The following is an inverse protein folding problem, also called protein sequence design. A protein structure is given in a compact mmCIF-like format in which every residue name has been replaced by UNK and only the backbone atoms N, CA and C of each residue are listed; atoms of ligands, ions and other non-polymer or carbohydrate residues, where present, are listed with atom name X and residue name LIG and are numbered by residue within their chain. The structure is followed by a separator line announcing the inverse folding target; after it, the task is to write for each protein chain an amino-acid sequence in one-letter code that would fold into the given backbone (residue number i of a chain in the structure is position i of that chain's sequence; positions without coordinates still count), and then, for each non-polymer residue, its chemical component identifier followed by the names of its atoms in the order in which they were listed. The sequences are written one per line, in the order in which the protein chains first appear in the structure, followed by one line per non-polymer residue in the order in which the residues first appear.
data_IF_933610952226
#
_entry.id   IF_933610952226
#
_cell.length_a   1.000
_cell.length_b   1.000
_cell.length_c   1.000
_cell.angle_alpha   90.00
_cell.angle_beta   90.00
_cell.angle_gamma   90.00
#
_symmetry.space_group_name_H-M   'P 1'
#
loop_
_entity.id
_entity.type
_entity.pdbx_description
1 polymer ?
#
# COMPACT_ATOMS: atom_id res chain seq x y z
N UNK A 1 25.55 22.20 7.00
CA UNK A 1 24.13 21.90 7.40
C UNK A 1 23.63 21.70 6.32
N UNK A 2 23.24 20.78 5.13
CA UNK A 2 22.86 20.69 3.84
C UNK A 2 21.91 19.38 4.15
N UNK A 3 20.49 20.32 4.08
CA UNK A 3 19.22 19.58 4.11
C UNK A 3 19.06 18.84 2.80
N UNK A 4 19.28 17.55 2.75
CA UNK A 4 18.71 17.41 1.61
C UNK A 4 17.78 16.16 1.61
N UNK A 5 16.46 16.41 0.76
CA UNK A 5 15.29 15.85 0.87
C UNK A 5 14.91 14.76 0.90
N UNK A 6 13.88 14.82 1.58
CA UNK A 6 13.14 12.88 1.63
C UNK A 6 13.20 12.20 -0.16
N UNK A 7 13.33 12.60 -0.93
CA UNK A 7 12.75 12.26 -2.57
C UNK A 7 13.36 10.96 -2.79
N UNK A 8 14.99 10.49 -2.25
CA UNK A 8 14.91 9.43 -3.06
C UNK A 8 14.67 8.33 -2.47
N UNK A 9 13.66 8.14 -1.40
CA UNK A 9 13.18 6.81 -0.95
C UNK A 9 11.82 6.80 -1.92
N UNK A 10 11.38 8.02 -2.27
CA UNK A 10 10.08 7.52 -3.08
C UNK A 10 11.00 7.63 -4.74
N UNK A 11 12.08 7.90 -4.56
CA UNK A 11 13.23 7.34 -6.25
C UNK A 11 13.09 6.24 -6.87
N UNK A 12 12.98 5.10 -5.79
CA UNK A 12 12.68 4.11 -6.56
C UNK A 12 11.43 3.63 -7.19
N UNK A 13 10.46 4.14 -6.31
CA UNK A 13 8.91 4.08 -6.63
C UNK A 13 9.06 5.06 -7.72
N UNK A 14 9.14 6.41 -7.81
CA UNK A 14 9.46 7.22 -8.61
C UNK A 14 9.90 6.92 -9.90
N UNK A 15 11.41 6.11 -9.88
CA UNK A 15 12.11 5.60 -11.05
C UNK A 15 11.62 4.47 -11.99
N UNK A 16 10.66 3.46 -10.83
CA UNK A 16 9.76 2.66 -11.60
C UNK A 16 8.67 3.58 -12.36
N UNK A 17 7.74 4.17 -12.13
CA UNK A 17 6.85 5.22 -12.24
C UNK A 17 7.31 5.97 -13.69
N UNK A 18 8.58 6.24 -13.71
CA UNK A 18 9.35 7.29 -15.26
C UNK A 18 9.94 6.42 -15.66
N UNK A 19 9.79 5.13 -15.85
CA UNK A 19 10.10 4.16 -16.54
C UNK A 19 9.12 3.92 -17.34
N UNK A 20 7.66 3.87 -16.73
CA UNK A 20 6.50 3.32 -17.20
C UNK A 20 5.40 4.85 -17.89
N UNK A 21 5.84 6.10 -17.03
CA UNK A 21 5.84 6.96 -18.21
C UNK A 21 6.42 7.22 -19.40
N UNK A 22 7.71 7.07 -19.49
CA UNK A 22 8.30 6.97 -20.54
C UNK A 22 8.49 6.15 -21.79
N UNK A 23 7.72 4.69 -21.29
CA UNK A 23 7.15 3.65 -22.52
C UNK A 23 5.65 3.92 -22.56
N UNK A 24 5.14 4.86 -22.10
CA UNK A 24 3.64 5.50 -22.87
C UNK A 24 3.81 6.77 -23.64
N UNK A 25 5.35 7.42 -23.27
CA UNK A 25 5.37 8.09 -24.39
C UNK A 25 6.19 8.07 -26.19
N UNK A 26 6.74 6.72 -25.66
CA UNK A 26 7.03 6.20 -27.20
C UNK A 26 6.23 5.72 -28.34
N UNK A 27 5.43 5.25 -27.30
CA UNK A 27 4.06 4.57 -28.40
C UNK A 27 2.85 5.26 -28.81
N UNK A 28 3.10 6.46 -28.97
CA UNK A 28 1.79 7.27 -29.36
C UNK A 28 2.47 8.68 -30.44
N UNK A 29 2.18 8.71 -31.37
CA UNK A 29 2.83 10.07 -32.36
C UNK A 29 2.73 11.01 -31.69
N UNK A 30 2.51 12.49 -31.74
CA UNK A 30 2.94 13.88 -30.73
C UNK A 30 1.92 14.27 -31.59
N UNK A 31 0.45 14.10 -31.21
CA UNK A 31 -0.71 14.91 -31.45
C UNK A 31 -1.70 14.91 -30.26
N UNK A 32 -1.91 14.23 -29.16
CA UNK A 32 -2.79 14.37 -28.06
C UNK A 32 -2.44 15.27 -26.90
N UNK A 33 -3.30 16.58 -26.08
CA UNK A 33 -2.51 17.38 -25.01
C UNK A 33 -2.13 16.52 -24.07
N UNK A 34 -1.24 16.60 -23.02
CA UNK A 34 -0.08 16.06 -22.04
C UNK A 34 -1.86 16.08 -20.77
N UNK A 35 -2.18 14.34 -21.11
CA UNK A 35 -2.83 13.95 -19.78
C UNK A 35 -2.37 14.09 -18.73
N UNK A 36 -3.09 14.12 -17.66
CA UNK A 36 -2.83 14.38 -16.12
C UNK A 36 -1.89 12.85 -15.65
N UNK A 37 -1.03 13.38 -15.49
CA UNK A 37 0.28 12.74 -14.87
C UNK A 37 -0.13 12.86 -13.28
N UNK A 38 -0.17 11.04 -12.56
CA UNK A 38 -0.19 10.93 -11.57
C UNK A 38 -1.48 11.34 -10.35
N UNK A 39 -2.33 10.69 -10.85
CA UNK A 39 -3.98 10.64 -9.72
C UNK A 39 -4.05 9.45 -8.90
N UNK A 40 -2.59 8.66 -8.70
CA UNK A 40 -2.80 7.84 -7.76
C UNK A 40 -2.27 8.18 -6.66
N UNK A 41 -3.43 8.73 -5.52
CA UNK A 41 -3.50 8.68 -3.96
C UNK A 41 -5.12 8.56 -3.49
N UNK A 42 -5.68 8.16 -4.31
CA UNK A 42 -7.26 8.51 -3.70
C UNK A 42 -8.33 7.46 -3.68
N UNK A 43 -7.57 6.46 -2.87
CA UNK A 43 -8.82 5.69 -1.62
C UNK A 43 -8.07 5.36 -0.51
N UNK A 44 -7.61 6.55 0.15
CA UNK A 44 -6.68 6.29 1.32
C UNK A 44 -7.60 7.33 2.44
N UNK A 45 -8.41 8.52 1.45
CA UNK A 45 -8.54 10.02 1.70
C UNK A 45 -9.80 10.22 2.22
N UNK A 46 -10.91 9.09 2.56
CA UNK A 46 -12.06 9.26 2.82
C UNK A 46 -12.90 8.14 4.34
N UNK A 47 -12.16 8.89 5.15
CA UNK A 47 -13.20 8.45 6.74
C UNK A 47 -12.89 9.23 7.53
N UNK A 48 -12.14 11.12 7.65
CA UNK A 48 -12.13 11.88 8.69
C UNK A 48 -13.32 12.93 8.39
N UNK A 49 -14.27 12.78 7.48
CA UNK A 49 -15.11 13.59 7.41
C UNK A 49 -16.15 13.31 8.54
N UNK A 50 -16.62 12.05 9.22
CA UNK A 50 -17.54 11.96 9.96
C UNK A 50 -17.48 13.02 11.07
N UNK A 51 -16.28 13.85 11.37
CA UNK A 51 -16.34 14.84 12.84
C UNK A 51 -16.69 16.45 12.05
N UNK A 52 -16.38 16.58 11.15
CA UNK A 52 -16.57 17.76 10.07
C UNK A 52 -17.12 17.89 9.60
N UNK A 53 -17.52 16.63 8.56
CA UNK A 53 -18.53 16.72 7.48
C UNK A 53 -19.86 17.88 7.89
N UNK A 54 -20.41 17.29 9.15
CA UNK A 54 -21.66 18.72 9.15
C UNK A 54 -21.64 20.14 8.86
N UNK A 55 -20.31 20.43 8.42
CA UNK A 55 -19.98 22.00 7.86
C UNK A 55 -20.28 21.71 6.46
N UNK A 56 -19.33 20.72 5.77
CA UNK A 56 -19.48 20.48 4.32
C UNK A 56 -20.20 19.63 3.35
N UNK A 57 -21.39 19.23 4.74
CA UNK A 57 -22.52 18.27 4.25
C UNK A 57 -23.56 18.35 3.42
N UNK A 58 -23.47 20.02 3.06
CA UNK A 58 -24.79 20.08 1.43
C UNK A 58 -24.42 20.58 0.15
N UNK A 59 -23.51 21.56 0.36
CA UNK A 59 -23.07 22.33 -0.64
C UNK A 59 -22.56 21.52 -2.02
N UNK A 60 -21.98 20.15 -1.52
CA UNK A 60 -21.43 19.86 -2.75
C UNK A 60 -21.77 18.14 -2.56
N UNK A 61 -22.94 17.97 -2.31
CA UNK A 61 -23.27 16.60 -2.15
C UNK A 61 -24.40 16.06 -3.46
N UNK A 62 -23.43 14.82 -3.91
CA UNK A 62 -24.57 14.48 -5.12
C UNK A 62 -25.72 13.72 -5.00
N UNK A 63 -27.07 13.81 -5.48
CA UNK A 63 -27.90 13.10 -4.71
C UNK A 63 -28.06 11.67 -4.78
N UNK A 64 -27.89 11.26 -3.91
CA UNK A 64 -27.98 9.27 -4.17
C UNK A 64 -29.60 9.23 -3.96
N UNK A 65 -29.71 7.64 -4.34
CA UNK A 65 -31.18 6.85 -3.79
C UNK A 65 -30.95 6.65 -2.25
N UNK A 66 -32.30 6.39 -2.19
CA UNK A 66 -32.43 6.46 -0.49
C UNK A 66 -32.09 4.63 -0.18
N UNK A 67 -31.56 4.32 0.64
CA UNK A 67 -30.62 3.19 1.26
C UNK A 67 -29.58 2.86 0.50
N UNK A 68 -29.13 3.29 -0.45
CA UNK A 68 -28.24 2.69 -1.73
C UNK A 68 -27.05 4.04 -1.88
N UNK A 69 -27.51 5.09 -1.17
CA UNK A 69 -26.85 6.23 -2.15
C UNK A 69 -26.15 6.34 -3.38
N UNK A 70 -24.71 6.69 -3.81
CA UNK A 70 -25.00 6.92 -5.09
C UNK A 70 -24.02 5.15 -5.68
N UNK A 71 -24.13 4.19 -4.75
CA UNK A 71 -23.82 3.01 -5.15
C UNK A 71 -24.36 2.69 -6.58
N UNK A 72 -25.45 2.75 -6.80
CA UNK A 72 -26.16 2.36 -8.43
C UNK A 72 -25.98 3.40 -9.26
N UNK A 73 -25.20 4.74 -9.09
CA UNK A 73 -24.52 5.33 -10.18
C UNK A 73 -23.41 5.46 -10.34
N UNK A 74 -22.26 4.38 -9.37
CA UNK A 74 -21.17 4.21 -9.44
C UNK A 74 -21.17 2.91 -10.84
N UNK A 75 -20.33 3.36 -11.97
CA UNK A 75 -20.42 2.17 -12.80
C UNK A 75 -18.78 1.35 -13.06
N UNK A 76 -18.31 0.52 -13.84
CA UNK A 76 -17.31 -0.28 -13.64
C UNK A 76 -16.60 -1.07 -12.78
N UNK A 77 -15.71 -1.29 -12.71
CA UNK A 77 -14.52 -1.42 -11.95
C UNK A 77 -13.03 -0.62 -12.19
N UNK A 78 -11.79 -1.24 -11.16
CA UNK A 78 -10.75 -0.72 -11.02
C UNK A 78 -10.76 0.94 -11.65
N UNK A 79 -9.56 0.94 -12.73
CA UNK A 79 -9.96 2.49 -13.58
C UNK A 79 -10.96 2.84 -13.85
N UNK A 80 -12.20 2.18 -14.25
CA UNK A 80 -13.56 2.73 -15.21
C UNK A 80 -14.42 3.44 -13.69
N UNK A 81 -13.87 2.59 -12.87
CA UNK A 81 -14.90 3.55 -11.90
C UNK A 81 -14.36 4.72 -11.56
N UNK A 82 -12.82 4.24 -11.23
CA UNK A 82 -12.34 6.18 -10.83
C UNK A 82 -12.77 7.27 -11.99
N UNK A 83 -12.31 6.74 -13.19
CA UNK A 83 -12.33 7.53 -13.78
C UNK A 83 -14.40 8.15 -14.08
N UNK A 84 -15.15 6.83 -14.05
CA UNK A 84 -16.49 7.54 -14.14
C UNK A 84 -16.90 8.62 -12.93
N UNK A 85 -15.97 8.01 -11.80
CA UNK A 85 -16.26 9.29 -10.32
C UNK A 85 -15.08 10.39 -10.57
N UNK A 86 -14.43 10.73 -11.48
CA UNK A 86 -14.29 11.66 -12.06
C UNK A 86 -15.11 12.90 -12.70
N UNK A 87 -15.63 11.88 -13.87
CA UNK A 87 -16.64 12.12 -14.66
C UNK A 87 -18.05 12.76 -13.62
N UNK A 88 -18.04 12.12 -12.57
CA UNK A 88 -19.31 12.79 -11.66
C UNK A 88 -19.12 14.19 -11.07
N UNK A 89 -17.52 13.88 -10.69
CA UNK A 89 -17.02 15.25 -9.57
C UNK A 89 -16.98 16.78 -10.89
N UNK A 90 -16.67 16.09 -12.17
CA UNK A 90 -17.12 17.42 -13.47
C UNK A 90 -17.95 17.70 -13.11
N UNK A 91 -19.01 17.08 -13.28
CA UNK A 91 -20.48 17.02 -13.57
C UNK A 91 -21.17 17.93 -12.45
N UNK A 92 -20.41 17.61 -11.51
CA UNK A 92 -21.95 17.69 -10.14
C UNK A 92 -20.72 18.20 -8.82
N UNK A 93 -20.02 17.83 -8.89
CA UNK A 93 -18.98 18.67 -8.27
C UNK A 93 -18.37 20.62 -8.21
N UNK A 94 -18.40 21.34 -7.20
CA UNK A 94 -18.01 22.45 -7.53
C UNK A 94 -16.69 22.43 -6.88
N UNK A 95 -15.56 23.38 -7.61
CA UNK A 95 -14.12 23.60 -7.21
C UNK A 95 -13.17 21.87 -7.51
N UNK A 96 -13.88 21.08 -8.16
CA UNK A 96 -13.10 19.82 -7.85
C UNK A 96 -13.77 18.87 -6.77
N UNK A 97 -14.32 19.34 -6.27
CA UNK A 97 -14.73 18.40 -4.76
C UNK A 97 -16.32 17.93 -4.73
N UNK A 98 -16.25 16.88 -4.84
CA UNK A 98 -17.95 16.16 -4.58
C UNK A 98 -17.94 15.32 -3.62
N UNK A 99 -19.26 15.64 -2.59
CA UNK A 99 -19.52 14.37 -1.76
C UNK A 99 -20.44 12.78 -2.47
N UNK A 100 -20.03 11.83 -2.04
CA UNK A 100 -21.11 10.84 -2.54
C UNK A 100 -21.07 9.95 -0.98
N UNK A 101 -22.58 9.33 -1.16
CA UNK A 101 -23.28 8.52 -0.21
C UNK A 101 -22.86 6.76 -0.40
N UNK A 102 -22.29 6.12 0.25
CA UNK A 102 -22.04 4.61 -0.63
C UNK A 102 -22.76 3.43 0.43
N UNK A 103 -23.91 3.48 0.01
CA UNK A 103 -25.05 2.24 0.65
C UNK A 103 -25.19 3.56 2.35
N UNK A 104 -26.01 2.50 2.99
CA UNK A 104 -26.91 3.32 4.49
C UNK A 104 -25.91 3.83 5.27
N UNK A 105 -26.57 4.75 6.16
CA UNK A 105 -25.63 5.16 7.29
C UNK A 105 -24.94 6.20 7.22
N UNK A 106 -24.03 6.98 7.85
CA UNK A 106 -24.44 8.29 8.19
C UNK A 106 -22.13 8.05 7.91
N UNK A 107 -21.58 6.97 8.27
CA UNK A 107 -20.30 6.99 8.05
C UNK A 107 -19.70 6.45 6.95
N UNK A 108 -20.45 6.22 6.17
CA UNK A 108 -20.33 5.61 4.43
C UNK A 108 -20.58 7.23 3.54
N UNK A 109 -20.06 8.46 4.29
CA UNK A 109 -19.83 9.30 3.13
C UNK A 109 -18.74 9.19 2.66
N UNK A 110 -17.96 9.20 1.35
CA UNK A 110 -16.77 9.86 0.44
C UNK A 110 -16.81 11.20 0.05
N UNK A 111 -15.48 12.47 0.04
CA UNK A 111 -15.26 13.28 -0.33
C UNK A 111 -14.23 12.68 -1.34
N UNK A 112 -14.86 13.53 -2.99
CA UNK A 112 -13.80 12.64 -3.71
C UNK A 112 -13.18 14.46 -4.21
N UNK A 113 -12.05 14.05 -4.48
CA UNK A 113 -11.04 15.75 -4.46
C UNK A 113 -10.38 15.09 -5.93
N UNK A 114 -10.91 15.94 -7.04
CA UNK A 114 -10.30 15.63 -8.24
C UNK A 114 -8.92 17.12 -8.66
N UNK A 115 -9.21 18.39 -7.25
CA UNK A 115 -8.43 19.43 -8.07
C UNK A 115 -6.94 19.37 -7.31
N UNK A 116 -6.04 19.59 -8.00
CA UNK A 116 -4.93 19.47 -7.54
C UNK A 116 -4.20 20.41 -6.58
N UNK A 117 -4.99 22.15 -6.59
CA UNK A 117 -4.04 22.56 -5.55
C UNK A 117 -5.58 21.92 -4.03
N UNK A 118 -6.27 21.57 -3.82
CA UNK A 118 -6.79 20.99 -3.34
C UNK A 118 -6.87 20.36 -2.60
N UNK A 119 -5.76 18.74 -3.30
CA UNK A 119 -5.37 17.81 -3.34
C UNK A 119 -4.11 17.67 -2.47
N UNK A 120 -2.98 18.88 -2.78
CA UNK A 120 -2.21 19.11 -2.45
C UNK A 120 -2.23 20.33 -0.48
N UNK A 121 -2.97 20.59 -0.72
CA UNK A 121 -3.69 21.16 0.46
C UNK A 121 -4.18 20.19 1.51
N UNK A 122 -5.00 19.59 1.49
CA UNK A 122 -5.41 18.60 1.87
C UNK A 122 -4.44 17.59 2.61
N UNK A 123 -3.56 16.75 1.45
CA UNK A 123 -2.10 15.83 1.81
C UNK A 123 -1.34 16.51 2.85
N UNK A 124 -1.31 18.09 3.01
CA UNK A 124 -0.07 18.82 3.72
C UNK A 124 -1.23 18.74 5.13
N UNK A 125 -2.09 18.46 5.53
CA UNK A 125 -2.66 18.96 6.49
C UNK A 125 -3.09 17.35 7.42
N UNK A 126 -2.74 17.38 8.73
CA UNK A 126 -3.04 16.24 9.77
C UNK A 126 -4.42 15.58 9.66
N UNK A 127 -5.41 16.66 9.65
CA UNK A 127 -7.03 16.23 9.64
C UNK A 127 -7.32 15.02 8.26
N UNK A 128 -6.10 14.71 7.60
CA UNK A 128 -6.48 14.14 6.48
C UNK A 128 -5.20 12.80 6.31
N UNK A 129 -5.00 12.76 7.41
CA UNK A 129 -3.42 11.93 7.79
C UNK A 129 -4.57 10.55 8.47
N UNK A 130 -5.99 10.04 8.52
CA UNK A 130 -6.53 8.88 8.68
C UNK A 130 -6.33 8.13 7.70
N UNK A 131 -7.05 6.91 7.99
CA UNK A 131 -7.31 5.61 7.51
C UNK A 131 -8.33 4.81 7.06
N UNK A 132 -9.14 4.55 5.81
CA UNK A 132 -10.46 4.23 6.01
C UNK A 132 -10.51 3.10 6.81
N UNK A 133 -11.81 3.35 7.63
CA UNK A 133 -11.87 1.66 8.42
C UNK A 133 -13.32 1.84 7.72
N UNK A 134 -12.89 0.09 7.62
CA UNK A 134 -13.81 -0.99 7.14
C UNK A 134 -13.94 -2.29 7.87
N UNK A 135 -15.13 -3.03 7.95
CA UNK A 135 -15.00 -4.24 8.58
C UNK A 135 -14.00 -5.32 7.92
N UNK A 136 -14.19 -5.20 6.58
CA UNK A 136 -13.55 -5.93 5.67
C UNK A 136 -11.72 -6.00 6.04
N UNK A 137 -11.30 -4.60 5.96
CA UNK A 137 -10.31 -4.30 6.13
C UNK A 137 -9.55 -4.46 7.54
N UNK A 138 -10.55 -4.41 8.38
CA UNK A 138 -10.49 -4.64 9.70
C UNK A 138 -9.73 -6.51 9.93
N UNK A 139 -10.97 -7.21 9.79
CA UNK A 139 -10.55 -8.78 9.58
C UNK A 139 -9.55 -9.17 8.57
N UNK A 140 -9.31 -8.44 7.59
CA UNK A 140 -8.27 -9.11 6.75
C UNK A 140 -6.79 -8.30 7.02
N UNK A 141 -6.61 -7.23 7.74
CA UNK A 141 -5.66 -6.91 8.02
C UNK A 141 -5.54 -6.62 9.61
N UNK A 142 -6.74 -6.92 10.36
CA UNK A 142 -6.20 -7.01 11.55
C UNK A 142 -5.92 -5.67 12.20
N UNK A 143 -6.13 -4.75 11.80
CA UNK A 143 -5.41 -3.44 11.98
C UNK A 143 -3.66 -3.23 12.90
N UNK A 144 -3.17 -4.22 11.62
CA UNK A 144 -1.83 -4.19 11.94
C UNK A 144 -1.29 -3.24 11.05
N UNK A 145 0.08 -2.91 11.29
CA UNK A 145 1.08 -2.49 10.21
C UNK A 145 1.65 -1.08 10.38
N UNK A 146 1.88 -0.83 8.89
CA UNK A 146 2.58 0.79 8.79
C UNK A 146 1.15 1.30 8.59
N UNK A 147 0.35 0.50 6.96
CA UNK A 147 -0.49 0.86 5.83
C UNK A 147 -1.59 1.37 6.71
N UNK A 148 -2.25 0.61 8.05
CA UNK A 148 -3.42 0.47 8.01
C UNK A 148 -3.84 1.24 9.33
N UNK A 149 -3.06 1.12 10.45
CA UNK A 149 -2.59 1.74 11.56
C UNK A 149 -3.24 3.79 11.68
N UNK A 150 -3.22 3.91 12.56
CA UNK A 150 -3.18 5.36 12.84
C UNK A 150 -2.49 6.22 13.98
N UNK A 151 -2.33 7.43 14.63
CA UNK A 151 -2.21 7.82 15.74
C UNK A 151 -0.92 7.82 16.14
N UNK A 152 -0.58 7.80 17.19
CA UNK A 152 0.91 7.13 17.83
C UNK A 152 1.82 6.41 17.59
N UNK A 153 0.48 5.32 17.35
CA UNK A 153 1.57 4.23 17.09
C UNK A 153 1.83 3.78 15.37
N UNK A 154 1.01 4.80 14.54
CA UNK A 154 1.72 4.63 13.34
C UNK A 154 2.60 6.21 13.17
N UNK A 155 2.58 6.90 13.71
CA UNK A 155 4.17 7.98 13.72
C UNK A 155 5.01 7.35 14.24
N UNK A 156 5.05 6.62 15.29
CA UNK A 156 6.20 5.87 15.94
C UNK A 156 6.80 4.97 14.46
N UNK A 157 6.07 4.09 14.40
CA UNK A 157 6.45 3.03 13.54
C UNK A 157 6.87 3.21 12.19
N UNK A 158 5.97 4.48 11.74
CA UNK A 158 6.17 5.37 10.09
C UNK A 158 8.30 5.72 10.73
N UNK A 159 8.06 6.35 11.41
CA UNK A 159 9.76 7.07 12.12
C UNK A 159 10.89 5.89 12.03
N UNK A 160 10.77 5.22 12.38
CA UNK A 160 11.20 3.99 12.77
C UNK A 160 11.53 3.57 11.72
N UNK A 161 10.82 3.36 11.14
CA UNK A 161 11.20 2.51 9.66
C UNK A 161 11.79 3.38 8.21
N UNK A 162 11.23 4.95 8.50
CA UNK A 162 12.01 5.88 7.79
C UNK A 162 13.46 5.75 8.55
N UNK A 163 13.66 6.04 9.24
CA UNK A 163 15.27 6.09 10.13
C UNK A 163 16.33 4.41 9.14
N UNK A 164 15.53 3.90 9.52
CA UNK A 164 16.28 2.42 9.60
C UNK A 164 16.34 1.83 7.85
N UNK A 165 15.38 2.91 7.07
CA UNK A 165 15.74 2.43 5.84
C UNK A 165 16.81 3.45 5.87
N UNK A 166 17.33 5.02 5.95
CA UNK A 166 17.77 5.79 6.16
C UNK A 166 19.16 5.42 6.09
N UNK A 167 19.25 4.62 7.25
CA UNK A 167 20.77 4.20 8.21
C UNK A 167 20.88 2.70 7.01
N UNK A 168 20.00 2.34 6.19
CA UNK A 168 20.59 0.79 5.34
C UNK A 168 20.70 1.70 3.92
N UNK A 169 19.90 2.89 3.66
CA UNK A 169 20.28 3.31 1.99
C UNK A 169 20.86 4.48 1.44
N UNK A 170 21.51 5.42 2.77
CA UNK A 170 22.00 6.66 2.56
C UNK A 170 23.72 6.27 2.52
N UNK A 171 24.44 6.15 2.22
CA UNK A 171 25.61 6.50 1.38
C UNK A 171 26.58 5.31 2.21
N UNK A 172 26.15 4.10 2.21
CA UNK A 172 26.75 2.48 2.24
C UNK A 172 26.60 2.20 0.86
N UNK A 173 27.75 1.35 0.49
CA UNK A 173 27.83 0.58 -0.41
C UNK A 173 26.77 -0.25 -0.57
N UNK A 174 26.67 -1.41 0.60
CA UNK A 174 26.22 -2.05 0.43
C UNK A 174 24.56 -2.52 -0.17
N UNK A 175 24.11 -1.34 -0.30
CA UNK A 175 22.34 -1.31 -0.66
C UNK A 175 22.74 -0.92 -2.03
N UNK A 176 23.89 -0.26 -2.73
CA UNK A 176 24.24 -0.26 -4.51
C UNK A 176 24.73 -1.37 -4.96
N UNK A 177 25.60 -1.92 -4.17
CA UNK A 177 26.14 -3.42 -4.38
C UNK A 177 24.71 -4.26 -4.72
N UNK A 178 23.44 -4.39 -4.02
CA UNK A 178 23.12 -5.00 -3.92
C UNK A 178 21.47 -4.69 -5.55
N UNK A 179 21.27 -3.52 -5.25
CA UNK A 179 21.00 -2.91 -6.41
C UNK A 179 21.59 -3.32 -7.99
N UNK A 180 22.90 -3.52 -8.07
CA UNK A 180 23.93 -3.71 -8.99
C UNK A 180 23.72 -4.79 -9.07
N UNK A 181 23.64 -5.64 -8.37
CA UNK A 181 23.60 -6.78 -8.55
C UNK A 181 22.46 -7.76 -8.98
N UNK A 182 21.31 -7.04 -8.81
CA UNK A 182 20.07 -7.39 -9.42
C UNK A 182 19.84 -6.79 -10.69
N UNK A 183 20.49 -5.42 -11.24
CA UNK A 183 20.93 -4.71 -12.36
C UNK A 183 21.47 -5.89 -13.27
N UNK A 184 22.71 -6.49 -12.70
CA UNK A 184 23.20 -7.61 -13.61
C UNK A 184 22.62 -8.87 -13.88
N UNK A 185 21.84 -9.39 -12.89
CA UNK A 185 21.18 -10.57 -13.28
C UNK A 185 20.07 -10.07 -14.18
N UNK A 186 19.61 -8.72 -14.00
CA UNK A 186 18.20 -8.71 -14.93
C UNK A 186 18.74 -8.33 -16.83
N UNK A 187 20.17 -7.95 -16.94
CA UNK A 187 20.57 -7.70 -17.76
C UNK A 187 21.00 -9.09 -18.40
N UNK A 188 21.23 -10.16 -17.64
CA UNK A 188 21.73 -11.88 -17.97
C UNK A 188 20.54 -12.72 -18.63
N UNK A 189 18.83 -12.22 -17.67
CA UNK A 189 18.12 -12.78 -18.14
C UNK A 189 17.83 -12.14 -19.45
N UNK A 190 17.55 -10.77 -19.53
CA UNK A 190 16.71 -10.71 -20.80
C UNK A 190 17.79 -10.73 -22.08
N UNK A 191 19.07 -10.83 -22.16
CA UNK A 191 20.31 -11.34 -23.09
C UNK A 191 19.78 -12.76 -23.36
N UNK A 192 19.83 -14.05 -22.23
CA UNK A 192 19.22 -15.19 -22.70
C UNK A 192 17.97 -15.28 -23.55
N UNK A 193 16.96 -14.21 -23.36
CA UNK A 193 15.68 -14.10 -24.03
C UNK A 193 15.82 -14.04 -25.55
N UNK A 194 16.55 -13.65 -25.79
CA UNK A 194 17.27 -13.15 -27.31
C UNK A 194 15.81 -12.20 -28.24
N UNK A 195 15.11 -12.41 -28.82
CA UNK A 195 14.13 -11.64 -30.21
C UNK A 195 12.55 -11.90 -29.27
N UNK A 196 12.62 -13.23 -28.32
CA UNK A 196 11.17 -13.42 -27.42
C UNK A 196 10.39 -12.84 -27.38
N UNK A 197 8.79 -11.96 -27.22
CA UNK A 197 8.48 -11.20 -26.54
C UNK A 197 8.40 -11.93 -25.66
N UNK A 198 8.51 -11.38 -24.42
CA UNK A 198 8.31 -11.16 -23.50
C UNK A 198 7.62 -9.80 -22.40
N UNK A 199 6.71 -10.15 -21.33
CA UNK A 199 6.51 -9.73 -20.62
C UNK A 199 7.32 -8.85 -19.61
N UNK A 200 7.89 -7.82 -19.66
CA UNK A 200 8.86 -7.71 -18.37
C UNK A 200 8.69 -7.20 -17.78
N UNK A 201 7.16 -7.50 -16.96
CA UNK A 201 6.75 -7.65 -15.82
C UNK A 201 7.63 -8.65 -15.21
N UNK A 202 7.47 -9.75 -15.70
CA UNK A 202 7.90 -10.69 -15.69
C UNK A 202 9.18 -11.03 -15.09
N UNK A 203 10.28 -9.72 -15.33
CA UNK A 203 11.59 -10.21 -15.00
C UNK A 203 12.26 -8.83 -14.73
N UNK A 204 11.32 -8.18 -14.62
CA UNK A 204 11.86 -6.67 -13.80
C UNK A 204 11.14 -6.72 -12.10
N UNK A 205 10.06 -7.53 -12.28
CA UNK A 205 9.25 -7.03 -10.46
C UNK A 205 10.28 -8.55 -9.33
N UNK A 206 10.57 -9.60 -9.95
CA UNK A 206 11.34 -10.34 -9.23
C UNK A 206 13.23 -9.49 -8.71
N UNK A 207 13.69 -8.77 -9.63
CA UNK A 207 14.13 -8.00 -9.82
C UNK A 207 14.25 -6.84 -8.50
N UNK A 208 13.33 -6.36 -8.63
CA UNK A 208 12.26 -4.76 -7.49
C UNK A 208 12.81 -5.63 -6.61
N UNK A 209 11.73 -7.12 -6.32
CA UNK A 209 11.34 -7.71 -5.18
C UNK A 209 12.64 -7.99 -4.30
N UNK A 210 13.52 -8.44 -5.08
CA UNK A 210 14.74 -8.53 -4.09
C UNK A 210 15.80 -8.03 -3.58
N UNK A 211 15.61 -6.61 -4.21
CA UNK A 211 15.93 -5.97 -3.24
C UNK A 211 14.67 -4.75 -2.28
N UNK A 212 13.69 -4.91 -2.09
CA UNK A 212 13.01 -4.85 -0.59
C UNK A 212 12.73 -6.08 0.14
N UNK A 213 13.22 -7.51 -0.70
CA UNK A 213 13.86 -8.38 0.59
C UNK A 213 14.63 -8.40 0.98
N UNK A 214 15.67 -7.89 0.50
CA UNK A 214 16.90 -7.45 0.83
C UNK A 214 17.15 -6.49 2.22
N UNK A 215 16.59 -5.53 1.78
CA UNK A 215 16.23 -4.76 2.86
C UNK A 215 15.20 -5.24 4.17
N UNK A 216 14.10 -5.81 3.76
CA UNK A 216 12.88 -5.78 4.70
C UNK A 216 13.22 -7.13 5.52
N UNK A 217 14.01 -8.30 4.84
CA UNK A 217 14.68 -9.48 5.36
C UNK A 217 15.86 -9.95 5.39
N UNK A 218 17.03 -9.49 4.73
CA UNK A 218 18.33 -9.76 4.88
C UNK A 218 18.23 -10.69 3.71
N UNK A 219 17.25 -11.05 2.84
CA UNK A 219 17.54 -12.16 2.06
C UNK A 219 16.92 -12.25 0.81
N UNK A 220 18.01 -12.31 -0.20
CA UNK A 220 17.95 -12.38 -1.61
C UNK A 220 17.22 -13.92 -2.12
N UNK A 221 15.99 -14.08 -2.81
CA UNK A 221 15.30 -14.93 -3.20
C UNK A 221 15.70 -14.88 -4.75
N UNK A 222 15.50 -16.52 -5.57
CA UNK A 222 15.47 -16.68 -6.56
C UNK A 222 14.74 -15.66 -7.53
N UNK A 223 14.12 -15.64 -8.82
CA UNK A 223 13.58 -14.59 -9.20
C UNK A 223 12.85 -16.09 -9.92
N UNK A 224 12.72 -17.06 -9.52
CA UNK A 224 11.51 -18.27 -9.18
C UNK A 224 11.80 -18.93 -8.48
N UNK A 225 11.52 -18.72 -7.47
CA UNK A 225 11.03 -19.24 -5.70
C UNK A 225 9.48 -18.96 -5.54
N UNK A 226 9.32 -20.34 -5.69
CA UNK A 226 8.12 -20.52 -5.32
C UNK A 226 7.15 -19.93 -4.35
N UNK A 227 7.98 -20.00 -2.98
CA UNK A 227 7.50 -19.51 -1.78
C UNK A 227 7.37 -18.10 -1.71
N UNK A 228 7.94 -17.26 -2.37
CA UNK A 228 7.95 -15.71 -2.48
C UNK A 228 6.86 -15.05 -3.68
N UNK A 229 6.80 -16.06 -4.73
CA UNK A 229 5.75 -15.90 -5.88
C UNK A 229 4.33 -16.19 -5.10
N UNK A 230 3.80 -17.08 -4.47
CA UNK A 230 2.78 -17.01 -3.41
C UNK A 230 2.43 -16.39 -2.16
N UNK A 231 3.37 -16.02 -1.77
CA UNK A 231 3.52 -15.06 -0.60
C UNK A 231 2.87 -13.49 -1.90
N UNK A 232 3.53 -13.20 -2.49
CA UNK A 232 2.52 -11.87 -3.44
C UNK A 232 1.36 -11.73 -4.18
N UNK A 233 1.53 -13.26 -4.63
CA UNK A 233 -0.20 -13.65 -5.20
C UNK A 233 -0.94 -13.43 -3.72
N UNK A 234 -0.90 -14.36 -2.32
CA UNK A 234 -1.59 -14.30 -1.43
C UNK A 234 -2.08 -12.60 -1.23
N UNK A 235 -0.85 -11.90 -1.16
CA UNK A 235 -1.66 -10.22 -0.97
C UNK A 235 -1.71 -9.78 -1.83
N UNK A 236 -1.77 -10.12 -2.79
CA UNK A 236 -2.49 -9.13 -4.34
C UNK A 236 -3.96 -9.37 -4.02
N UNK A 237 -3.83 -11.19 -3.96
CA UNK A 237 -5.87 -11.27 -3.98
C UNK A 237 -6.27 -10.90 -2.84
N UNK A 238 -5.88 -10.95 -1.71
CA UNK A 238 -6.32 -9.77 -0.25
C UNK A 238 -6.51 -8.43 -0.72
N UNK A 239 -5.40 -7.91 -1.01
CA UNK A 239 -5.60 -6.59 -1.85
C UNK A 239 -6.93 -6.17 -2.85
N UNK A 240 -6.76 -6.61 -3.96
CA UNK A 240 -7.81 -7.14 -5.02
C UNK A 240 -8.89 -7.21 -4.11
N UNK A 241 -8.94 -7.89 -3.21
CA UNK A 241 -10.28 -8.40 -2.66
C UNK A 241 -11.22 -7.24 -1.69
N UNK A 242 -10.00 -6.56 -0.95
CA UNK A 242 -10.54 -5.11 0.15
C UNK A 242 -11.07 -4.25 -1.23
N UNK A 243 -9.97 -4.28 -2.41
CA UNK A 243 -9.75 -2.80 -3.01
C UNK A 243 -11.60 -2.79 -4.46
N UNK A 244 -12.01 -4.16 -3.98
CA UNK A 244 -13.77 -4.24 -4.77
C UNK A 244 -14.70 -3.71 -4.27
N UNK A 245 -14.14 -3.45 -2.37
CA UNK A 245 -15.54 -2.95 -1.71
C UNK A 245 -16.58 -3.82 -1.31
N UNK A 246 -16.47 -4.36 -0.20
CA UNK A 246 -17.85 -5.82 0.10
C UNK A 246 -18.57 -5.14 0.53
N UNK A 247 -20.04 -5.34 -0.35
CA UNK A 247 -21.52 -5.46 0.14
C UNK A 247 -21.91 -5.12 2.02
N UNK A 248 -20.30 -5.92 2.79
CA UNK A 248 -20.40 -5.84 4.43
C UNK A 248 -19.99 -4.33 5.30
N UNK A 249 -19.40 -3.66 3.89
CA UNK A 249 -18.90 -2.55 4.48
C UNK A 249 -19.80 -1.16 4.61
N UNK A 250 -20.86 -1.23 3.73
CA UNK A 250 -21.57 -0.91 3.55
C UNK A 250 -22.82 -0.94 4.28
N UNK A 251 -22.92 -2.31 4.67
CA UNK A 251 -24.19 -2.56 5.07
C UNK A 251 -24.08 -3.52 6.52
N UNK A 252 -23.82 -3.51 7.58
CA UNK A 252 -23.13 -4.11 8.47
C UNK A 252 -24.05 -4.94 8.87
N UNK A 253 -24.99 -5.01 9.13
CA UNK A 253 -26.74 -6.23 8.86
C UNK A 253 -25.87 -7.42 8.23
N UNK A 254 -25.54 -7.13 7.02
CA UNK A 254 -24.77 -8.58 6.62
C UNK A 254 -24.11 -9.51 7.06
N UNK A 255 -22.99 -9.08 8.03
CA UNK A 255 -22.04 -10.09 8.67
C UNK A 255 -22.72 -11.01 9.80
N UNK A 256 -24.00 -10.90 9.96
CA UNK A 256 -24.74 -11.67 10.89
C UNK A 256 -25.87 -12.72 9.97
N UNK A 257 -25.92 -12.84 8.40
CA UNK A 257 -26.70 -13.97 7.49
C UNK A 257 -25.40 -14.88 6.94
N UNK A 258 -25.85 -16.10 7.52
CA UNK A 258 -24.67 -17.14 7.34
C UNK A 258 -24.97 -17.66 5.47
N UNK A 259 -23.99 -18.45 5.20
CA UNK A 259 -23.63 -18.66 3.19
C UNK A 259 -23.65 -17.22 2.57
N UNK A 260 -23.79 -16.25 2.78
CA UNK A 260 -23.39 -15.03 1.92
C UNK A 260 -22.01 -15.55 1.20
N UNK A 261 -22.12 -14.74 -0.20
CA UNK A 261 -20.50 -14.87 -1.12
C UNK A 261 -19.53 -14.21 0.26
N UNK A 262 -20.18 -13.46 0.80
CA UNK A 262 -18.85 -12.57 1.68
C UNK A 262 -18.30 -13.99 2.51
N UNK A 263 -18.89 -14.49 3.65
CA UNK A 263 -18.82 -15.43 4.21
C UNK A 263 -17.57 -16.28 3.85
N UNK A 264 -17.82 -16.22 2.46
CA UNK A 264 -16.40 -17.30 1.80
C UNK A 264 -15.46 -16.72 1.62
N UNK A 265 -15.74 -15.16 0.88
CA UNK A 265 -14.31 -14.63 1.04
C UNK A 265 -13.50 -13.86 2.20
N UNK A 266 -14.28 -13.71 3.37
CA UNK A 266 -14.10 -13.75 4.70
C UNK A 266 -12.63 -14.93 5.15
N UNK A 267 -13.67 -16.15 5.02
CA UNK A 267 -12.67 -17.39 5.13
C UNK A 267 -11.71 -17.75 4.17
N UNK A 268 -11.58 -16.99 3.33
CA UNK A 268 -10.76 -17.26 2.43
C UNK A 268 -9.38 -16.29 2.61
N UNK A 269 -9.86 -15.57 2.88
CA UNK A 269 -8.86 -14.46 3.02
C UNK A 269 -7.96 -14.61 4.34
N UNK A 270 -8.97 -15.06 5.51
CA UNK A 270 -8.15 -15.71 6.65
C UNK A 270 -7.28 -16.85 6.84
N UNK A 271 -7.86 -17.81 5.70
CA UNK A 271 -6.79 -18.63 5.30
C UNK A 271 -5.35 -18.22 4.85
N UNK A 272 -6.12 -17.04 3.49
CA UNK A 272 -4.40 -16.28 3.09
C UNK A 272 -3.57 -15.84 3.85
N UNK A 273 -4.04 -15.54 5.01
CA UNK A 273 -3.54 -14.19 5.80
C UNK A 273 -2.89 -14.95 7.03
N UNK A 274 -3.13 -16.75 7.17
CA UNK A 274 -2.67 -17.57 8.21
C UNK A 274 -1.48 -18.34 7.58
N UNK A 275 -1.42 -17.97 5.81
CA UNK A 275 -0.12 -18.97 5.38
C UNK A 275 0.83 -17.98 5.29
N UNK A 276 0.54 -16.29 4.93
CA UNK A 276 1.46 -14.66 4.65
C UNK A 276 2.05 -15.31 6.13
N UNK A 277 0.90 -15.08 6.97
CA UNK A 277 1.82 -15.19 8.80
C UNK A 277 2.76 -16.06 9.53
N UNK A 278 2.16 -17.65 8.60
CA UNK A 278 3.56 -18.30 8.78
C UNK A 278 4.38 -17.83 8.09
N UNK A 279 4.69 -17.59 6.70
CA UNK A 279 5.60 -17.30 5.86
C UNK A 279 6.36 -16.14 6.73
N UNK A 280 6.37 -15.42 7.07
CA UNK A 280 6.90 -13.72 7.93
C UNK A 280 7.21 -14.32 8.87
N UNK A 281 6.50 -15.49 9.77
CA UNK A 281 7.05 -15.88 11.00
C UNK A 281 8.05 -16.56 11.17
N UNK A 282 8.51 -17.41 9.87
CA UNK A 282 9.76 -18.31 9.82
C UNK A 282 10.65 -17.41 9.04
N UNK A 283 10.72 -16.46 8.47
CA UNK A 283 11.65 -15.35 8.60
C UNK A 283 11.91 -14.24 9.80
N UNK A 284 11.27 -14.39 10.78
CA UNK A 284 11.74 -13.65 12.20
C UNK A 284 12.61 -14.49 12.85
N UNK A 285 11.55 -16.41 12.71
CA UNK A 285 11.97 -17.12 13.98
C UNK A 285 13.79 -17.24 12.85
N UNK A 286 14.38 -17.59 11.90
CA UNK A 286 15.69 -17.45 11.70
C UNK A 286 16.26 -16.30 11.66
N UNK A 287 15.88 -14.57 11.68
CA UNK A 287 16.57 -13.43 12.45
C UNK A 287 16.95 -14.12 13.97
N UNK A 288 15.65 -14.45 14.64
CA UNK A 288 15.98 -14.73 16.47
C UNK A 288 17.15 -15.28 16.65
N UNK A 289 16.89 -16.87 15.72
CA UNK A 289 18.39 -17.88 15.94
C UNK A 289 19.64 -17.28 16.38
N UNK A 290 20.11 -16.19 15.19
CA UNK A 290 20.93 -15.74 14.76
C UNK A 290 21.39 -14.21 15.60
N UNK A 291 20.58 -13.70 16.27
CA UNK A 291 20.25 -12.09 16.66
C UNK A 291 21.18 -12.09 17.55
N UNK A 292 22.40 -11.09 18.11
CA UNK A 292 23.44 -11.02 18.74
C UNK A 292 23.14 -9.15 19.21
N UNK A 293 22.39 -9.34 20.31
CA UNK A 293 22.14 -8.16 20.90
C UNK A 293 23.56 -7.26 21.07
N UNK A 294 24.60 -7.54 21.15
CA UNK A 294 25.66 -6.66 21.18
C UNK A 294 26.55 -6.19 19.78
N UNK A 295 26.13 -6.86 18.97
CA UNK A 295 26.43 -6.34 17.46
C UNK A 295 26.25 -5.00 17.09
N UNK A 296 27.24 -4.57 15.71
CA UNK A 296 27.87 -2.97 16.26
C UNK A 296 26.06 -2.29 15.37
N UNK A 297 25.89 -3.32 14.22
CA UNK A 297 24.93 -2.67 13.23
C UNK A 297 23.76 -3.69 12.85
N UNK A 298 22.33 -3.81 12.62
CA UNK A 298 21.84 -4.50 11.63
C UNK A 298 22.07 -4.82 10.59
N UNK A 299 21.85 -5.65 10.29
CA UNK A 299 21.76 -6.18 8.79
C UNK A 299 20.67 -5.39 7.88
N UNK A 300 19.64 -6.01 8.42
CA UNK A 300 17.98 -5.54 7.73
C UNK A 300 17.31 -4.73 8.75
N UNK A 301 15.75 -4.64 8.12
CA UNK A 301 14.93 -4.25 9.09
C UNK A 301 13.77 -5.18 9.94
N UNK A 302 14.13 -6.39 10.02
CA UNK A 302 14.04 -7.51 10.95
C UNK A 302 14.81 -7.55 12.33
N UNK A 303 16.41 -7.00 11.82
CA UNK A 303 17.30 -7.32 13.10
C UNK A 303 17.30 -5.46 13.97
N UNK A 304 17.25 -4.65 12.95
CA UNK A 304 16.61 -3.36 13.40
C UNK A 304 15.90 -3.30 14.54
N UNK A 305 14.26 -3.91 14.39
CA UNK A 305 13.43 -4.16 15.39
C UNK A 305 13.74 -4.55 16.27
N UNK A 306 14.06 -6.12 16.16
CA UNK A 306 14.34 -6.92 16.94
C UNK A 306 15.24 -6.55 18.64
N UNK A 307 16.51 -5.73 17.95
CA UNK A 307 17.36 -4.50 18.37
C UNK A 307 16.57 -3.57 19.18
N UNK A 308 15.77 -3.26 18.41
CA UNK A 308 14.55 -2.17 19.30
C UNK A 308 13.80 -2.55 20.07
N UNK A 309 13.24 -3.92 20.24
CA UNK A 309 12.51 -5.02 21.33
C UNK A 309 13.57 -5.13 22.36
N UNK A 310 14.54 -5.82 22.01
CA UNK A 310 15.85 -5.75 23.36
C UNK A 310 16.27 -4.66 23.96
N UNK A 311 16.00 -3.41 23.23
CA UNK A 311 16.07 -2.08 24.29
C UNK A 311 15.21 -1.65 24.46
N UNK A 312 13.99 -1.83 24.34
CA UNK A 312 12.58 -1.55 25.47
C UNK A 312 11.87 -2.87 25.84
N UNK A 313 12.64 -3.70 26.02
CA UNK A 313 12.33 -5.09 26.89
C UNK A 313 11.67 -4.71 28.53
N UNK A 314 12.09 -3.82 28.34
CA UNK A 314 12.08 -3.60 30.42
C UNK A 314 10.77 -2.61 30.70
N UNK A 315 10.21 -2.07 29.36
CA UNK A 315 9.19 -1.22 29.21
C UNK A 315 8.39 -1.45 28.87
N UNK A 316 6.89 -1.35 29.63
CA UNK A 316 5.56 -2.12 29.91
C UNK A 316 4.86 -0.93 28.48
N UNK A 317 5.57 -0.13 28.01
CA UNK A 317 4.53 0.71 27.48
C UNK A 317 5.13 0.87 25.94
N UNK A 318 6.11 -0.30 25.50
CA UNK A 318 6.59 -0.41 23.96
C UNK A 318 5.68 -0.80 23.30
N UNK A 319 5.74 -0.42 21.99
CA UNK A 319 4.99 -0.56 21.33
C UNK A 319 5.84 -1.67 20.47
N UNK A 320 7.01 -2.06 20.38
CA UNK A 320 8.06 -2.62 19.81
C UNK A 320 7.53 -4.35 19.80
N UNK A 321 6.24 -5.20 19.39
CA UNK A 321 5.51 -5.93 19.64
C UNK A 321 5.73 -6.85 18.45
N UNK A 322 5.84 -8.61 19.03
CA UNK A 322 6.19 -9.07 17.78
C UNK A 322 4.55 -9.06 16.61
N UNK A 323 3.78 -8.47 17.31
CA UNK A 323 2.45 -8.29 16.23
C UNK A 323 3.42 -7.00 15.40
N UNK A 324 3.31 -6.31 16.00
CA UNK A 324 3.96 -4.56 15.19
C UNK A 324 4.75 -5.20 14.22
N UNK A 325 5.82 -5.99 14.16
CA UNK A 325 6.78 -6.63 13.19
C UNK A 325 6.15 -7.28 12.24
N UNK A 326 5.45 -8.60 12.72
CA UNK A 326 4.84 -8.99 11.42
C UNK A 326 3.82 -8.25 10.63
N UNK A 327 3.45 -7.02 11.54
CA UNK A 327 2.52 -6.16 9.94
C UNK A 327 3.72 -5.11 9.19
N UNK A 328 4.73 -4.79 10.00
CA UNK A 328 5.69 -4.09 9.53
C UNK A 328 5.76 -5.12 8.26
N UNK A 329 6.53 -6.56 8.29
CA UNK A 329 6.71 -7.31 7.03
C UNK A 329 5.15 -6.91 6.46
N UNK A 330 4.23 -7.45 6.89
CA UNK A 330 3.09 -7.34 6.00
C UNK A 330 3.35 -6.01 4.85
N UNK A 331 3.24 -5.22 5.88
CA UNK A 331 3.35 -3.44 4.78
C UNK A 331 4.27 -3.48 3.54
N UNK A 332 5.80 -4.12 3.72
CA UNK A 332 6.84 -4.09 2.91
C UNK A 332 6.55 -5.78 2.19
N UNK A 333 5.90 -6.45 2.40
CA UNK A 333 5.51 -7.52 1.75
C UNK A 333 4.11 -6.62 0.25
N UNK A 334 3.73 -5.75 0.76
CA UNK A 334 2.86 -5.25 -0.11
C UNK A 334 3.09 -4.47 -0.90
N UNK A 335 4.21 -3.63 -0.90
CA UNK A 335 5.06 -3.25 -1.95
C UNK A 335 5.86 -4.19 -2.93
N UNK A 336 6.33 -4.92 -2.67
CA UNK A 336 6.89 -6.34 -3.33
C UNK A 336 5.41 -6.90 -4.58
N UNK A 337 4.51 -6.59 -3.70
CA UNK A 337 3.50 -7.23 -4.72
C UNK A 337 2.87 -6.21 -6.22
N UNK A 338 3.38 -5.06 -5.78
CA UNK A 338 3.17 -3.83 -6.87
C UNK A 338 1.84 -3.57 -7.55
N UNK A 339 1.15 -3.87 -7.08
CA UNK A 339 -0.95 -3.45 -7.36
C UNK A 339 -0.62 -1.63 -6.73
N UNK A 340 0.10 -1.26 -5.91
CA UNK A 340 0.19 0.51 -6.14
C UNK A 340 1.00 1.13 -7.02
N UNK A 341 1.35 0.15 -7.66
CA UNK A 341 2.19 0.61 -9.11
C UNK A 341 1.83 1.01 -10.45
N UNK A 342 0.32 0.57 -10.51
CA UNK A 342 -0.50 0.06 -12.10
C UNK A 342 -1.70 0.68 -12.07
#
# INVERSE_FOLDING_TARGET
MIEIPLWWSFGLILFVSLLAYYRRRRAEPSNLPPGPACTYSFMTTTKFLSKHAAEFQSHFAIVGFPLIGNLGQLRGSGFDRLRHMAKLVDRYGKNGVATLQLGAGKDNRFVFIKDYETIKHALGHDAFSGRPKSFTRDEFFRGQGILFVEGYLWKEHRRFALSTLRDFGMGKSWLQDMILDEARELVDDLTALKENPIDPTEVITPCANNVICGIAYGKRFSHQDARLRRLTELIGKNLTLTAKGQPVDFYPFLRHIPFTKFSTVLKECTKNNEEIARFLQDLVDEHRKVFRPSADAPSDYIDAFLKQQYTQRDDPTSTFTGSCLKSAQFTFSSYIQGDFLF
#
